data_IF_948886946361
#
_entry.id   IF_948886946361
#
_cell.length_a   1.000
_cell.length_b   1.000
_cell.length_c   1.000
_cell.angle_alpha   90.00
_cell.angle_beta   90.00
_cell.angle_gamma   90.00
#
_symmetry.space_group_name_H-M   'P 1'
#
loop_
_entity.id
_entity.type
_entity.pdbx_description
1 polymer ?
#
# COMPACT_ATOMS: atom_id res chain seq x y z
N UNK A 1 19.21 22.29 9.86
CA UNK A 1 18.42 21.37 9.13
C UNK A 1 19.52 19.91 9.02
N UNK A 2 18.70 18.68 8.69
CA UNK A 2 19.74 17.99 8.38
C UNK A 2 19.38 17.48 6.95
N UNK A 3 20.08 16.68 6.71
CA UNK A 3 20.32 16.12 5.47
C UNK A 3 19.48 14.90 5.22
N UNK A 4 19.15 13.78 6.15
CA UNK A 4 18.52 12.98 6.56
C UNK A 4 17.02 12.64 6.24
N UNK A 5 16.75 13.91 6.76
CA UNK A 5 15.25 13.96 6.30
C UNK A 5 14.64 14.96 5.64
N UNK A 6 15.73 15.24 4.62
CA UNK A 6 15.57 15.96 3.81
C UNK A 6 15.25 15.48 1.76
N UNK A 7 15.47 14.19 2.09
CA UNK A 7 15.32 13.27 1.11
C UNK A 7 14.42 13.30 0.40
N UNK A 8 14.33 13.82 -0.73
CA UNK A 8 13.36 13.95 -1.57
C UNK A 8 12.76 13.04 -2.31
N UNK A 9 11.36 12.21 -2.70
CA UNK A 9 11.04 11.20 -2.71
C UNK A 9 11.46 11.47 -4.68
N UNK A 10 11.82 10.51 -5.23
CA UNK A 10 12.35 10.31 -6.54
C UNK A 10 10.93 10.72 -7.31
N UNK A 11 10.77 11.05 -8.99
CA UNK A 11 9.70 11.07 -9.39
C UNK A 11 9.04 9.93 -9.43
N UNK A 12 9.82 8.69 -9.78
CA UNK A 12 8.95 7.11 -9.20
C UNK A 12 7.86 7.26 -7.92
N UNK A 13 8.75 7.76 -6.61
CA UNK A 13 8.49 7.51 -5.78
C UNK A 13 6.92 8.31 -5.76
N UNK A 14 6.99 9.84 -6.29
CA UNK A 14 6.00 10.49 -6.49
C UNK A 14 4.75 9.76 -6.59
N UNK A 15 4.87 9.03 -8.53
CA UNK A 15 4.21 8.65 -8.66
C UNK A 15 3.41 7.31 -8.13
N UNK A 16 4.44 6.80 -7.78
CA UNK A 16 3.77 5.56 -6.21
C UNK A 16 2.47 6.39 -4.94
N UNK A 17 3.53 7.21 -4.93
CA UNK A 17 2.41 8.17 -3.88
C UNK A 17 1.12 8.34 -4.30
N UNK A 18 0.73 9.20 -5.35
CA UNK A 18 0.02 9.53 -6.20
C UNK A 18 -1.51 8.49 -6.44
N UNK A 19 -0.32 7.65 -6.93
CA UNK A 19 -1.58 6.43 -7.48
C UNK A 19 -2.30 5.90 -5.96
N UNK A 20 -1.52 6.06 -5.09
CA UNK A 20 -2.11 5.15 -3.93
C UNK A 20 -3.36 6.12 -3.22
N UNK A 21 -2.89 7.71 -3.57
CA UNK A 21 -3.83 8.32 -2.70
C UNK A 21 -5.42 8.00 -3.15
N UNK A 22 -5.20 7.66 -4.45
CA UNK A 22 -6.72 7.31 -5.11
C UNK A 22 -7.62 6.05 -4.59
N UNK A 23 -6.77 5.19 -3.78
CA UNK A 23 -7.68 4.29 -3.47
C UNK A 23 -8.60 4.65 -2.48
N UNK A 24 -9.72 4.65 -2.22
CA UNK A 24 -10.73 5.01 -1.13
C UNK A 24 -10.28 3.91 -0.04
N UNK A 25 -11.17 5.09 0.82
CA UNK A 25 -11.60 4.04 1.99
C UNK A 25 -12.23 2.91 1.82
N UNK A 26 -11.67 2.18 2.74
CA UNK A 26 -12.88 0.56 2.66
C UNK A 26 -12.52 -0.17 1.32
N UNK A 27 -11.28 0.19 0.52
CA UNK A 27 -10.76 -0.78 -0.91
C UNK A 27 -9.51 -0.86 -0.67
N UNK A 28 -8.52 -1.74 -1.00
CA UNK A 28 -7.52 -1.99 -1.32
C UNK A 28 -6.85 -2.16 -2.99
N UNK A 29 -5.41 -2.25 -3.25
CA UNK A 29 -5.66 -2.28 -4.30
C UNK A 29 -4.47 -3.35 -4.20
N UNK A 30 -4.01 -4.06 -5.53
CA UNK A 30 -2.53 -4.74 -5.57
C UNK A 30 -1.15 -4.28 -5.37
N UNK A 31 -0.02 -4.70 -5.11
CA UNK A 31 0.96 -4.63 -6.11
C UNK A 31 1.18 -4.69 -7.35
N UNK A 32 0.44 -5.59 -7.56
CA UNK A 32 0.42 -5.96 -9.44
C UNK A 32 -0.40 -4.72 -9.92
N UNK A 33 -1.46 -4.38 -9.35
CA UNK A 33 -2.54 -3.46 -10.35
C UNK A 33 -1.89 -2.32 -10.29
N UNK A 34 -1.37 -1.65 -8.51
CA UNK A 34 -0.41 -0.43 -8.35
C UNK A 34 0.74 -0.34 -9.57
N UNK A 35 1.30 -1.33 -10.33
CA UNK A 35 2.23 -1.28 -10.77
C UNK A 35 1.60 -1.37 -12.23
N UNK A 36 1.57 -1.76 -12.84
CA UNK A 36 0.42 -2.11 -14.05
C UNK A 36 -0.27 -0.01 -14.19
N UNK A 37 -1.03 0.68 -13.05
CA UNK A 37 -0.99 1.69 -13.15
C UNK A 37 0.08 3.00 -13.39
N UNK A 38 1.25 2.34 -12.97
CA UNK A 38 1.96 3.17 -13.00
C UNK A 38 3.64 2.71 -13.95
N UNK A 39 3.06 1.70 -14.60
CA UNK A 39 4.35 1.28 -15.86
C UNK A 39 5.30 0.97 -15.32
N UNK A 40 5.55 0.22 -14.19
CA UNK A 40 6.15 -0.74 -13.33
C UNK A 40 5.79 -2.10 -12.69
N UNK A 41 6.52 -3.04 -13.41
CA UNK A 41 6.49 -4.34 -12.79
C UNK A 41 6.83 -5.07 -11.87
N UNK A 42 8.14 -4.41 -11.03
CA UNK A 42 8.55 -4.65 -9.84
C UNK A 42 7.87 -4.31 -8.65
N UNK A 43 7.07 -5.54 -8.02
CA UNK A 43 6.37 -5.20 -6.73
C UNK A 43 7.54 -5.12 -5.66
N UNK A 44 8.69 -5.35 -6.10
CA UNK A 44 9.92 -5.25 -5.13
C UNK A 44 10.30 -3.29 -5.04
N UNK A 45 10.19 -2.93 -6.43
CA UNK A 45 10.77 -1.35 -6.68
C UNK A 45 8.94 -0.62 -5.87
N UNK A 46 8.10 -0.97 -5.99
CA UNK A 46 6.99 -0.42 -5.35
C UNK A 46 7.04 -0.59 -4.09
N UNK A 47 7.11 -1.84 -3.20
CA UNK A 47 7.39 -2.15 -1.61
C UNK A 47 8.54 -0.77 -1.48
N UNK A 48 9.37 -0.89 -2.05
CA UNK A 48 10.43 0.19 -1.35
C UNK A 48 10.12 1.81 -1.15
N UNK A 49 9.44 2.02 -1.87
CA UNK A 49 9.21 3.20 -2.27
C UNK A 49 7.48 3.59 -0.97
N UNK A 50 7.01 2.36 -0.77
CA UNK A 50 6.20 2.49 0.03
C UNK A 50 6.31 2.68 1.45
N UNK A 51 7.73 1.89 2.07
CA UNK A 51 8.20 2.00 3.00
C UNK A 51 9.19 3.35 3.50
N UNK A 52 9.45 3.66 2.11
CA UNK A 52 10.02 4.72 2.45
C UNK A 52 9.00 6.12 2.37
N UNK A 53 7.74 6.37 1.91
CA UNK A 53 6.95 7.31 2.79
C UNK A 53 6.98 8.03 3.39
N UNK A 54 7.48 9.07 3.32
CA UNK A 54 7.26 10.69 4.25
C UNK A 54 6.06 10.58 4.33
N UNK A 55 5.22 10.74 3.91
CA UNK A 55 3.83 11.45 3.75
C UNK A 55 2.65 10.70 4.69
N UNK A 56 1.89 11.41 5.61
CA UNK A 56 1.00 10.72 6.26
C UNK A 56 -0.10 10.40 5.80
N UNK A 57 -1.01 11.27 4.88
CA UNK A 57 -1.84 11.26 4.33
C UNK A 57 -1.70 10.09 3.19
N UNK A 58 -0.73 9.70 3.13
CA UNK A 58 -0.54 8.57 1.60
C UNK A 58 -0.72 7.00 2.52
N UNK A 59 -2.44 6.45 1.89
CA UNK A 59 -2.25 5.56 2.97
C UNK A 59 -1.78 4.12 1.99
N UNK A 60 -0.72 3.95 2.55
CA UNK A 60 0.20 2.92 2.20
C UNK A 60 -0.20 1.47 2.58
N UNK A 61 -1.22 1.17 3.82
CA UNK A 61 -2.00 0.26 3.82
C UNK A 61 -2.61 -0.25 3.30
N UNK A 62 -3.26 1.03 2.02
CA UNK A 62 -4.52 0.48 0.97
C UNK A 62 -3.80 -0.87 0.51
N UNK A 63 -2.57 -1.09 0.08
CA UNK A 63 -2.14 -1.91 -1.15
C UNK A 63 -0.97 -3.23 -0.20
N UNK A 64 -1.41 -4.21 -1.31
CA UNK A 64 -1.67 -5.72 -0.30
C UNK A 64 -0.72 -6.45 -1.70
N UNK A 65 -0.93 -7.55 -1.53
CA UNK A 65 -0.34 -8.73 -2.27
C UNK A 65 -1.37 -9.11 -3.23
N UNK A 66 -1.10 -10.02 -4.52
CA UNK A 66 -1.52 -10.14 -5.57
C UNK A 66 -2.80 -11.02 -5.21
N UNK A 67 -2.17 -11.63 -3.61
CA UNK A 67 -3.36 -13.06 -3.83
C UNK A 67 -4.04 -12.34 -2.71
N UNK A 68 -4.42 -11.09 -2.75
CA UNK A 68 -5.13 -10.09 -1.53
C UNK A 68 -4.72 -10.69 -0.23
N UNK A 69 -3.33 -10.83 0.27
CA UNK A 69 -3.02 -11.25 1.36
C UNK A 69 -2.82 -9.87 1.98
N UNK A 70 -2.51 -9.59 3.72
CA UNK A 70 -2.49 -8.13 4.12
C UNK A 70 -0.71 -8.04 3.60
N UNK A 71 0.29 -8.99 3.41
CA UNK A 71 0.95 -8.82 3.19
C UNK A 71 2.03 -7.77 3.98
N UNK A 72 3.55 -7.65 3.96
CA UNK A 72 4.03 -7.24 4.85
C UNK A 72 3.22 -5.36 5.41
N UNK A 73 4.17 -4.55 6.53
CA UNK A 73 4.13 -3.25 6.34
C UNK A 73 4.88 -2.29 7.47
N UNK A 74 5.33 -1.54 6.69
CA UNK A 74 6.83 -0.68 7.09
C UNK A 74 7.66 -1.21 7.14
N UNK A 75 7.83 -2.23 6.21
CA UNK A 75 9.19 -2.87 5.90
C UNK A 75 9.57 -4.43 6.87
N UNK A 76 8.28 -4.79 7.18
CA UNK A 76 8.17 -5.90 8.10
C UNK A 76 7.05 -6.77 7.71
N UNK A 77 7.54 -8.23 8.48
CA UNK A 77 6.31 -8.61 7.57
C UNK A 77 6.14 -9.90 9.06
N UNK A 78 6.00 -9.23 10.40
CA UNK A 78 5.86 -9.90 11.42
C UNK A 78 5.93 -8.49 12.39
N UNK A 79 4.74 -8.94 13.81
CA UNK A 79 4.82 -8.12 14.97
C UNK A 79 4.03 -6.93 14.49
N UNK A 80 3.88 -5.86 15.47
CA UNK A 80 3.29 -4.96 15.06
C UNK A 80 2.91 -4.42 14.31
N UNK A 81 3.63 -4.11 12.81
CA UNK A 81 3.56 -3.81 11.78
C UNK A 81 2.60 -4.06 11.25
N UNK A 82 2.44 -5.83 11.09
CA UNK A 82 1.58 -6.28 10.59
C UNK A 82 -0.12 -5.94 10.97
N UNK A 83 -0.39 -5.92 12.37
CA UNK A 83 -1.48 -5.77 13.20
C UNK A 83 -1.89 -4.71 13.26
N UNK A 84 -1.07 -3.38 13.08
CA UNK A 84 -1.16 -2.29 12.88
C UNK A 84 -1.97 -1.98 11.21
N UNK A 85 -1.38 -2.81 10.13
CA UNK A 85 -2.09 -2.76 9.23
C UNK A 85 -3.59 -3.22 9.17
N UNK A 86 -3.33 -4.39 9.49
CA UNK A 86 -4.85 -4.89 9.59
C UNK A 86 -5.64 -4.31 10.80
N UNK A 87 -5.40 -3.28 11.53
CA UNK A 87 -6.17 -2.42 12.15
C UNK A 87 -6.76 -1.51 11.25
N UNK A 88 -5.91 -0.77 10.95
CA UNK A 88 -6.46 0.37 9.94
C UNK A 88 -7.32 -0.33 9.03
N UNK A 89 -7.39 -1.24 7.96
CA UNK A 89 -7.91 -1.15 7.19
C UNK A 89 -9.38 -2.10 7.55
N UNK A 90 -9.57 -2.77 8.82
CA UNK A 90 -10.56 -3.42 9.67
C UNK A 90 -11.29 -1.58 10.13
N UNK A 91 -10.55 -0.84 10.31
CA UNK A 91 -11.58 0.38 10.82
C UNK A 91 -11.72 0.75 9.51
N UNK A 92 -11.66 1.13 8.57
CA UNK A 92 -11.61 1.87 7.33
C UNK A 92 -12.95 1.22 6.34
N UNK A 93 -13.69 -0.34 7.17
CA UNK A 93 -14.55 -0.68 6.67
C UNK A 93 -14.18 -2.40 5.36
N UNK A 94 -12.89 -2.54 5.52
CA UNK A 94 -12.23 -3.66 4.50
C UNK A 94 -12.48 -4.51 5.30
N UNK A 95 -13.26 -5.63 4.45
CA UNK A 95 -13.99 -7.14 4.58
C UNK A 95 -12.54 -7.96 4.56
N UNK A 96 -12.69 -9.02 5.64
CA UNK A 96 -12.13 -10.10 5.54
C UNK A 96 -12.00 -11.29 5.71
N UNK A 97 -11.51 -12.34 4.60
CA UNK A 97 -12.32 -13.98 4.43
C UNK A 97 -11.72 -14.68 5.47
N UNK A 98 -10.35 -14.22 5.88
CA UNK A 98 -10.37 -14.99 6.69
C UNK A 98 -8.87 -14.12 8.05
N UNK A 99 -7.91 -14.21 8.84
CA UNK A 99 -7.52 -13.41 9.76
C UNK A 99 -6.27 -12.51 8.53
N UNK A 100 -5.43 -13.21 7.71
CA UNK A 100 -5.03 -12.36 7.06
C UNK A 100 -5.22 -12.51 5.30
N UNK A 101 -6.37 -12.41 4.96
CA UNK A 101 -6.77 -12.34 3.54
C UNK A 101 -8.14 -11.61 3.00
N UNK A 102 -7.91 -10.83 2.48
CA UNK A 102 -9.06 -9.30 2.00
C UNK A 102 -9.92 -9.95 0.94
N UNK A 103 -11.22 -9.31 1.48
CA UNK A 103 -12.33 -10.30 0.27
C UNK A 103 -11.73 -9.27 -1.02
N UNK A 104 -12.34 -10.15 -1.73
CA UNK A 104 -11.87 -9.28 -2.97
C UNK A 104 -12.95 -8.24 -3.55
N UNK A 105 -14.24 -8.62 -2.86
CA UNK A 105 -15.23 -7.16 -2.75
C UNK A 105 -14.52 -5.95 -2.53
N UNK A 106 -13.12 -6.10 -2.16
CA UNK A 106 -12.65 -4.72 -1.23
C UNK A 106 -11.83 -4.25 -2.77
N UNK A 107 -11.52 -4.86 -3.18
CA UNK A 107 -10.06 -4.73 -4.73
C UNK A 107 -10.72 -3.45 -5.38
N UNK A 108 -9.92 -2.25 -5.54
CA UNK A 108 -10.11 -1.41 -5.98
C UNK A 108 -9.09 -1.48 -7.46
N UNK A 109 -9.84 -0.81 -8.55
CA UNK A 109 -9.17 -0.93 -9.67
C UNK A 109 -9.03 0.25 -10.16
N UNK A 110 -8.16 0.95 -10.98
CA UNK A 110 -7.60 1.89 -11.64
C UNK A 110 -8.53 1.70 -13.15
N UNK A 111 -8.97 1.03 -13.50
CA UNK A 111 -9.52 1.26 -14.56
C UNK A 111 -11.45 0.74 -14.24
N UNK A 112 -12.00 1.52 -15.05
CA UNK A 112 -13.07 1.24 -15.02
C UNK A 112 -13.92 0.37 -16.05
#
# INVERSE_FOLDING_TARGET
>A
MTATTDRQPTIFEERVYEAVTRIPIGKVTTYMDLGREIGCRSAQAIGQALKRNPYIEVPCHRVVTSNLSIGGFAGTNEGNPIRVKRDLLVAEGVAFDSESDISKSCLFTFYV
#
